data_IF_443333573359
#
_entry.id   IF_443333573359
#
_cell.length_a   1.000
_cell.length_b   1.000
_cell.length_c   1.000
_cell.angle_alpha   90.00
_cell.angle_beta   90.00
_cell.angle_gamma   90.00
#
_symmetry.space_group_name_H-M   'P 1'
#
loop_
_entity.id
_entity.type
_entity.pdbx_description
1 polymer ?
#
# COMPACT_ATOMS: atom_id res chain seq x y z
N UNK A 1 14.62 1.68 6.49
CA UNK A 1 14.92 2.61 7.49
C UNK A 1 15.30 1.15 8.78
N UNK A 2 16.72 1.57 9.11
CA UNK A 2 17.62 0.12 10.38
C UNK A 2 17.13 0.42 11.67
N UNK A 3 16.24 0.12 12.31
CA UNK A 3 15.99 -0.28 13.10
C UNK A 3 16.15 -1.48 13.77
N UNK A 4 17.28 -1.79 14.58
CA UNK A 4 17.78 -2.73 14.81
C UNK A 4 17.15 -3.42 16.62
N UNK A 5 16.39 -4.32 16.48
CA UNK A 5 15.93 -5.02 17.63
C UNK A 5 16.33 -5.73 18.58
N UNK A 6 17.49 -6.00 17.99
CA UNK A 6 18.64 -7.30 18.97
C UNK A 6 19.47 -6.32 18.86
N UNK A 7 19.74 -4.95 19.14
CA UNK A 7 20.95 -4.27 19.31
C UNK A 7 21.11 -3.96 21.00
N UNK A 8 22.19 -4.87 21.26
CA UNK A 8 22.50 -4.77 22.69
C UNK A 8 22.68 -4.31 23.77
N UNK A 9 22.91 -2.37 23.20
CA UNK A 9 23.21 -1.56 24.71
C UNK A 9 22.05 -0.44 24.03
N UNK A 10 21.35 -0.55 23.00
CA UNK A 10 20.38 0.85 22.82
C UNK A 10 18.93 0.30 22.43
N UNK A 11 17.95 0.39 23.37
CA UNK A 11 16.60 -0.27 23.38
C UNK A 11 15.58 0.59 21.94
N UNK A 12 15.16 -0.44 21.37
CA UNK A 12 13.99 0.23 20.47
C UNK A 12 13.27 1.44 20.54
N UNK A 13 13.03 2.15 21.93
CA UNK A 13 12.64 3.58 21.79
C UNK A 13 13.44 4.19 22.01
N UNK A 14 15.23 3.83 22.52
CA UNK A 14 16.05 4.85 21.94
C UNK A 14 16.69 5.38 20.40
N UNK A 15 16.21 4.25 19.82
CA UNK A 15 16.57 4.19 18.56
C UNK A 15 15.45 5.56 17.91
N UNK A 16 14.37 4.68 18.53
CA UNK A 16 13.24 5.65 17.68
C UNK A 16 13.48 7.39 18.12
N UNK A 17 13.36 7.56 19.09
CA UNK A 17 13.50 8.98 19.76
C UNK A 17 14.94 9.66 18.70
N UNK A 18 15.83 8.72 18.79
CA UNK A 18 17.27 9.33 18.31
C UNK A 18 17.15 9.65 16.72
N UNK A 19 15.77 9.00 16.13
CA UNK A 19 15.43 9.14 14.36
C UNK A 19 14.24 10.04 14.12
N UNK A 20 13.84 10.28 15.68
CA UNK A 20 12.51 11.10 15.36
C UNK A 20 11.44 10.45 14.85
N UNK A 21 11.57 8.93 14.98
CA UNK A 21 10.01 8.04 14.71
C UNK A 21 9.07 7.82 15.68
N UNK A 22 7.77 7.92 15.48
CA UNK A 22 6.79 7.59 16.24
C UNK A 22 6.94 5.80 16.84
N UNK A 23 6.83 5.55 17.95
CA UNK A 23 6.83 3.93 18.44
C UNK A 23 5.62 3.22 17.38
N UNK A 24 4.82 3.71 16.90
CA UNK A 24 3.50 2.98 16.02
C UNK A 24 4.32 2.76 14.69
N UNK A 25 5.00 4.01 14.17
CA UNK A 25 6.19 3.29 12.93
C UNK A 25 6.95 2.63 13.04
N UNK A 26 7.66 2.42 14.07
CA UNK A 26 8.70 1.52 14.57
C UNK A 26 8.16 -0.41 14.48
N UNK A 27 6.50 -0.32 15.38
CA UNK A 27 6.19 -1.47 15.21
C UNK A 27 4.87 -2.00 13.96
N UNK A 28 4.78 -1.14 13.01
CA UNK A 28 4.23 -1.10 12.03
C UNK A 28 5.11 -2.69 11.12
N UNK A 29 4.41 -3.29 10.59
CA UNK A 29 4.68 -4.36 10.02
C UNK A 29 3.74 -3.87 8.77
N UNK A 30 4.49 -3.81 7.67
CA UNK A 30 3.52 -3.60 6.49
C UNK A 30 2.27 -4.90 5.87
N UNK A 31 1.18 -4.81 5.92
CA UNK A 31 0.56 -6.09 5.71
C UNK A 31 0.36 -5.59 4.43
N UNK A 32 0.50 -6.48 3.26
CA UNK A 32 0.13 -6.55 1.98
C UNK A 32 -0.77 -7.09 1.69
N UNK A 33 -2.38 -7.05 2.18
CA UNK A 33 -3.05 -8.25 1.27
C UNK A 33 -3.01 -8.62 -0.62
N UNK A 34 -2.76 -9.87 -0.86
CA UNK A 34 -2.32 -10.35 -2.15
C UNK A 34 -3.67 -9.66 -3.34
N UNK A 35 -4.60 -9.79 -2.69
CA UNK A 35 -5.64 -9.39 -3.01
C UNK A 35 -5.89 -7.65 -3.75
N UNK A 36 -5.50 -7.24 -2.59
CA UNK A 36 -5.08 -5.86 -2.48
C UNK A 36 -3.93 -5.54 -3.48
N UNK A 37 -3.07 -6.33 -3.70
CA UNK A 37 -1.84 -6.11 -4.78
C UNK A 37 -2.05 -6.45 -6.12
N UNK A 38 -3.25 -7.29 -6.30
CA UNK A 38 -3.61 -7.28 -7.59
C UNK A 38 -4.61 -6.25 -7.99
N UNK A 39 -5.24 -6.10 -7.30
CA UNK A 39 -6.38 -4.87 -7.53
C UNK A 39 -5.71 -3.81 -7.80
N UNK A 40 -4.45 -3.17 -7.07
CA UNK A 40 -3.36 -2.39 -7.24
C UNK A 40 -2.48 -2.06 -8.62
N UNK A 41 -2.16 -3.81 -8.64
CA UNK A 41 -1.38 -3.94 -10.09
C UNK A 41 -2.52 -3.97 -11.74
N UNK A 42 -3.68 -4.01 -11.68
CA UNK A 42 -4.89 -4.16 -12.22
C UNK A 42 -5.33 -2.44 -12.96
N UNK A 43 -5.60 -2.02 -11.61
CA UNK A 43 -5.69 -0.14 -11.81
C UNK A 43 -4.50 0.74 -12.23
N UNK A 44 -3.06 0.00 -12.03
CA UNK A 44 -1.94 0.75 -12.42
C UNK A 44 -2.13 0.62 -14.44
N UNK A 45 -2.58 -0.57 -14.31
CA UNK A 45 -2.22 -1.35 -15.47
C UNK A 45 -3.73 -0.79 -16.66
N UNK A 46 -4.98 -0.42 -15.95
CA UNK A 46 -5.67 -0.30 -17.08
C UNK A 46 -5.77 1.37 -17.22
N UNK A 47 -5.33 2.49 -15.91
CA UNK A 47 -4.70 3.40 -15.91
C UNK A 47 -3.77 4.03 -17.19
N UNK A 48 -2.89 3.12 -16.83
CA UNK A 48 -2.15 3.62 -18.21
C UNK A 48 -2.45 3.44 -19.64
N UNK A 49 -3.65 2.41 -19.73
CA UNK A 49 -4.38 2.48 -20.75
C UNK A 49 -4.73 3.38 -21.38
N UNK A 50 -5.77 4.00 -20.03
CA UNK A 50 -6.84 5.37 -20.46
C UNK A 50 -6.14 5.95 -19.38
N UNK A 51 -5.14 6.85 -19.21
CA UNK A 51 -4.76 8.15 -18.39
C UNK A 51 -6.61 8.92 -18.48
N UNK A 52 -7.13 9.04 -19.45
CA UNK A 52 -8.28 9.91 -19.49
C UNK A 52 -9.21 9.29 -18.44
N UNK A 53 -9.80 8.11 -18.13
CA UNK A 53 -10.91 7.59 -17.31
C UNK A 53 -10.80 8.24 -16.04
N UNK A 54 -11.84 8.65 -15.98
CA UNK A 54 -12.57 8.92 -14.47
C UNK A 54 -12.95 7.64 -13.83
N UNK A 55 -13.31 7.80 -12.37
CA UNK A 55 -13.30 6.11 -11.90
C UNK A 55 -14.75 5.72 -12.09
N UNK A 56 -15.34 6.60 -12.59
CA UNK A 56 -16.59 5.60 -12.86
C UNK A 56 -16.27 4.42 -14.42
N UNK A 57 -15.65 4.89 -15.35
CA UNK A 57 -14.94 4.17 -16.31
C UNK A 57 -14.00 3.68 -16.09
N UNK A 58 -13.08 3.98 -14.92
CA UNK A 58 -11.51 2.75 -14.76
C UNK A 58 -12.54 1.81 -13.94
N UNK A 59 -13.66 1.59 -13.44
CA UNK A 59 -14.55 0.31 -12.75
C UNK A 59 -14.94 -0.29 -13.80
N UNK A 60 -15.30 0.08 -14.55
CA UNK A 60 -16.11 -1.06 -15.90
C UNK A 60 -14.79 -1.28 -16.27
N UNK A 61 -14.03 -0.46 -16.90
CA UNK A 61 -12.84 -1.40 -17.60
C UNK A 61 -12.40 -2.23 -16.80
N UNK A 62 -11.74 -1.95 -15.34
CA UNK A 62 -11.14 -3.17 -14.33
C UNK A 62 -12.00 -4.34 -14.01
N UNK A 63 -13.36 -4.36 -14.43
CA UNK A 63 -14.42 -5.45 -14.11
C UNK A 63 -14.66 -6.18 -15.85
N UNK A 64 -14.29 -5.10 -17.05
CA UNK A 64 -14.18 -5.64 -18.39
C UNK A 64 -12.77 -6.43 -18.44
N UNK A 65 -11.89 -5.63 -18.48
CA UNK A 65 -10.64 -6.08 -19.09
C UNK A 65 -9.89 -7.38 -17.79
N UNK A 66 -10.35 -6.94 -16.46
CA UNK A 66 -9.70 -7.88 -15.31
C UNK A 66 -10.22 -9.35 -14.27
N UNK A 67 -11.88 -8.60 -14.93
CA UNK A 67 -12.93 -9.35 -14.28
C UNK A 67 -13.17 -8.79 -12.75
N UNK A 68 -12.25 -7.94 -12.34
CA UNK A 68 -12.17 -7.16 -11.24
C UNK A 68 -13.71 -5.95 -10.34
N UNK A 69 -14.69 -6.63 -10.03
CA UNK A 69 -16.19 -5.80 -9.15
C UNK A 69 -15.38 -4.95 -8.24
N UNK A 70 -14.84 -3.79 -8.32
CA UNK A 70 -14.57 -2.63 -7.52
C UNK A 70 -15.46 -1.87 -6.78
N UNK A 71 -15.96 -1.36 -5.68
CA UNK A 71 -17.18 -0.55 -5.29
C UNK A 71 -16.45 1.07 -5.09
N UNK A 72 -16.99 1.91 -5.38
CA UNK A 72 -17.04 3.25 -5.51
C UNK A 72 -15.90 3.74 -4.08
N UNK A 73 -15.57 2.97 -3.08
CA UNK A 73 -14.76 2.78 -1.86
C UNK A 73 -13.31 3.03 -2.10
N UNK A 74 -13.03 2.06 -2.84
CA UNK A 74 -11.79 0.92 -3.61
C UNK A 74 -11.20 1.72 -5.03
N UNK A 75 -11.62 2.84 -5.17
CA UNK A 75 -11.12 3.15 -6.59
C UNK A 75 -11.00 4.87 -6.20
#
# INVERSE_FOLDING_TARGET
>A
MIIDKTHPALPVCRQAELLALSRSSVYYVPRVDPEELRLLRALDRVYMKYPFYGSRRLTFALADECGIRVNRKCV
#
